data_IF_974734996861
#
_entry.id   IF_974734996861
#
_cell.length_a   1.000
_cell.length_b   1.000
_cell.length_c   1.000
_cell.angle_alpha   90.00
_cell.angle_beta   90.00
_cell.angle_gamma   90.00
#
_symmetry.space_group_name_H-M   'P 1'
#
loop_
_entity.id
_entity.type
_entity.pdbx_description
1 polymer ?
#
# COMPACT_ATOMS: atom_id res chain seq x y z
N UNK A 1 14.44 -2.46 25.63
CA UNK A 1 15.50 -1.90 25.35
C UNK A 1 15.44 -2.20 23.75
N UNK A 2 15.02 -0.76 23.07
CA UNK A 2 15.04 -1.12 21.21
C UNK A 2 16.30 -1.51 21.07
N UNK A 3 16.49 -2.54 20.29
CA UNK A 3 17.53 -3.34 19.37
C UNK A 3 18.76 -1.95 18.46
N UNK A 4 19.89 -1.51 18.92
CA UNK A 4 20.16 -0.48 18.10
C UNK A 4 20.24 -1.43 16.01
N UNK A 5 20.92 -0.93 15.31
CA UNK A 5 20.20 -1.00 13.62
C UNK A 5 21.95 -1.88 13.84
N UNK A 6 21.90 -3.25 13.90
CA UNK A 6 22.82 -4.12 13.51
C UNK A 6 23.07 -5.05 13.79
N UNK A 7 21.73 -5.75 14.15
CA UNK A 7 21.77 -7.29 14.76
C UNK A 7 21.84 -8.56 13.07
N UNK A 8 22.91 -9.11 12.98
CA UNK A 8 23.37 -9.74 12.11
C UNK A 8 21.95 -11.65 12.00
N UNK A 9 21.40 -11.42 12.78
CA UNK A 9 20.61 -12.31 12.59
C UNK A 9 19.00 -12.35 11.35
N UNK A 10 18.91 -10.86 11.11
CA UNK A 10 17.77 -10.38 9.82
C UNK A 10 18.20 -11.81 8.80
N UNK A 11 17.09 -12.40 8.81
CA UNK A 11 16.97 -13.25 7.62
C UNK A 11 16.23 -12.28 6.37
N UNK A 12 17.63 -12.17 5.34
CA UNK A 12 16.98 -11.60 4.45
C UNK A 12 15.83 -10.68 3.95
N UNK A 13 15.80 -9.48 4.67
CA UNK A 13 15.12 -8.52 3.77
C UNK A 13 15.21 -8.42 2.49
N UNK A 14 14.32 -8.96 1.77
CA UNK A 14 14.19 -8.99 0.30
C UNK A 14 14.25 -7.30 -0.06
N UNK A 15 15.06 -6.84 -0.42
CA UNK A 15 14.60 -5.30 -1.11
C UNK A 15 13.63 -5.77 -2.10
N UNK A 16 12.32 -5.03 -1.89
CA UNK A 16 11.57 -5.55 -3.10
C UNK A 16 11.85 -4.66 -4.05
N UNK A 17 13.03 -4.53 -5.14
CA UNK A 17 13.00 -4.10 -5.84
C UNK A 17 11.81 -4.90 -7.37
N UNK A 18 10.82 -3.86 -7.80
CA UNK A 18 10.45 -3.86 -9.18
C UNK A 18 9.46 -2.55 -9.14
N UNK A 19 9.69 -1.96 -10.56
CA UNK A 19 9.51 -0.84 -10.85
C UNK A 19 8.60 0.31 -9.60
N UNK A 20 9.33 0.14 -8.19
CA UNK A 20 8.54 1.47 -7.65
C UNK A 20 9.35 2.98 -8.39
N UNK A 21 8.36 3.54 -9.10
CA UNK A 21 8.84 5.15 -9.67
C UNK A 21 9.34 5.63 -8.40
N UNK A 22 10.23 5.62 -7.81
CA UNK A 22 10.72 6.49 -6.91
C UNK A 22 10.45 8.06 -6.83
N UNK A 23 9.81 8.58 -8.15
CA UNK A 23 9.87 10.12 -8.33
C UNK A 23 8.97 11.11 -7.75
N UNK A 24 7.78 10.34 -6.47
CA UNK A 24 6.95 10.69 -5.97
C UNK A 24 6.90 11.17 -4.82
N UNK A 25 7.50 10.41 -3.61
CA UNK A 25 7.37 10.00 -2.37
C UNK A 25 9.30 9.86 -2.18
N UNK A 26 9.52 10.26 -1.06
CA UNK A 26 10.47 9.49 -0.21
C UNK A 26 9.80 8.45 0.73
N UNK A 27 11.08 7.70 0.94
CA UNK A 27 10.65 6.13 1.71
C UNK A 27 10.36 6.96 2.85
N UNK A 28 10.77 8.21 3.36
CA UNK A 28 10.70 8.70 4.68
C UNK A 28 9.32 9.52 4.89
N UNK A 29 9.46 9.86 3.88
CA UNK A 29 7.80 11.00 3.47
C UNK A 29 6.94 9.83 3.53
N UNK A 30 6.76 8.86 2.71
CA UNK A 30 5.79 7.83 3.10
C UNK A 30 5.97 7.13 4.10
N UNK A 31 6.56 6.89 5.04
CA UNK A 31 6.56 6.63 6.35
C UNK A 31 5.91 7.34 7.60
N UNK A 32 6.12 8.64 6.93
CA UNK A 32 6.45 10.00 8.02
C UNK A 32 4.07 10.22 8.35
N UNK A 33 4.17 9.77 6.83
CA UNK A 33 2.45 10.20 6.36
C UNK A 33 1.80 9.17 6.51
N UNK A 34 2.07 7.25 6.44
CA UNK A 34 1.20 6.57 7.00
C UNK A 34 1.28 6.72 8.72
N UNK A 35 2.37 6.71 9.48
CA UNK A 35 2.29 7.22 10.55
C UNK A 35 1.34 8.05 11.03
N UNK A 36 1.56 9.61 10.60
CA UNK A 36 0.30 10.18 10.89
C UNK A 36 -0.90 10.24 10.38
N UNK A 37 -1.23 9.33 9.49
CA UNK A 37 -2.32 8.51 9.45
C UNK A 37 -2.85 7.85 11.06
N UNK A 38 -2.03 7.14 11.29
CA UNK A 38 -2.36 5.88 12.75
C UNK A 38 -2.70 6.60 13.32
N UNK A 39 -1.97 7.83 13.89
CA UNK A 39 -2.08 8.47 15.10
C UNK A 39 -3.27 9.38 14.73
N UNK A 40 -3.59 9.81 13.53
CA UNK A 40 -5.28 10.89 13.91
C UNK A 40 -6.13 10.21 13.08
N UNK A 41 -6.26 9.36 13.34
CA UNK A 41 -7.09 8.11 12.28
C UNK A 41 -7.78 8.74 10.79
N UNK A 42 -7.87 10.45 10.30
CA UNK A 42 -7.54 10.88 8.89
C UNK A 42 -6.64 11.28 8.52
N UNK A 43 -6.64 12.00 7.61
CA UNK A 43 -5.98 12.91 6.75
C UNK A 43 -6.15 14.27 7.45
N UNK A 44 -5.86 15.08 8.17
CA UNK A 44 -6.66 16.18 8.51
C UNK A 44 -5.83 17.68 8.20
N UNK A 45 -5.06 17.09 6.70
CA UNK A 45 -5.25 18.29 5.58
C UNK A 45 -5.48 17.48 4.74
N UNK A 46 -6.24 18.73 3.67
CA UNK A 46 -7.03 19.40 2.11
C UNK A 46 -5.67 18.24 1.63
N UNK A 47 -4.39 18.93 1.58
CA UNK A 47 -3.58 18.41 0.60
C UNK A 47 -3.40 17.02 0.92
N UNK A 48 -3.97 16.30 1.72
CA UNK A 48 -3.41 14.58 1.86
C UNK A 48 -4.70 13.50 1.46
N UNK A 49 -5.74 14.36 1.38
CA UNK A 49 -7.13 13.96 0.67
C UNK A 49 -6.46 14.25 -1.01
N UNK A 50 -5.93 15.24 -1.35
CA UNK A 50 -5.68 15.51 -2.94
C UNK A 50 -5.02 14.05 -3.34
N UNK A 51 -3.96 13.91 -2.49
CA UNK A 51 -2.94 12.94 -2.85
C UNK A 51 -3.35 11.70 -2.55
N UNK A 52 -4.07 11.10 -1.47
CA UNK A 52 -5.18 10.04 -1.50
C UNK A 52 -6.45 9.92 -1.02
N UNK A 53 -7.21 9.36 -2.22
CA UNK A 53 -8.65 9.43 -2.26
C UNK A 53 -9.31 8.34 -1.34
N UNK A 54 -8.88 7.44 -1.11
CA UNK A 54 -9.08 6.48 0.06
C UNK A 54 -7.93 5.33 0.69
N UNK A 55 -8.79 5.10 1.80
CA UNK A 55 -7.81 4.06 2.70
C UNK A 55 -8.74 2.31 2.81
N UNK A 56 -7.91 1.55 2.85
CA UNK A 56 -7.91 0.13 2.90
C UNK A 56 -7.24 -0.13 4.52
N UNK A 57 -7.52 -0.02 5.44
CA UNK A 57 -6.96 -0.68 6.58
C UNK A 57 -8.01 -1.53 6.50
N UNK A 58 -6.55 -3.34 6.12
CA UNK A 58 -7.34 -4.45 6.14
C UNK A 58 -6.77 -5.22 7.13
N UNK A 59 -5.83 -4.52 7.91
CA UNK A 59 -5.01 -5.62 9.32
C UNK A 59 -6.05 -6.22 10.32
N UNK A 60 -5.31 -7.82 10.37
CA UNK A 60 -6.02 -8.36 11.18
C UNK A 60 -7.75 -9.16 10.07
N UNK A 61 -7.14 -8.91 9.29
CA UNK A 61 -7.92 -9.57 7.67
C UNK A 61 -7.17 -10.60 6.53
N UNK A 62 -7.79 -12.05 6.49
CA UNK A 62 -6.75 -12.88 5.94
C UNK A 62 -7.24 -12.48 4.50
N UNK A 63 -6.26 -13.02 3.63
CA UNK A 63 -6.31 -14.03 2.05
C UNK A 63 -7.58 -14.13 2.16
N UNK A 64 -8.64 -13.93 1.46
CA UNK A 64 -8.57 -13.38 -0.30
C UNK A 64 -9.37 -12.07 0.28
N UNK A 65 -9.35 -11.93 1.44
CA UNK A 65 -10.32 -10.30 2.31
C UNK A 65 -9.77 -8.82 1.41
N UNK A 66 -8.59 -9.01 1.73
CA UNK A 66 -7.52 -7.21 1.65
C UNK A 66 -7.48 -6.95 0.61
N UNK A 67 -7.15 -8.38 -0.84
CA UNK A 67 -7.28 -7.84 -1.97
C UNK A 67 -8.64 -7.39 -3.04
N UNK A 68 -9.46 -8.17 -2.56
CA UNK A 68 -11.16 -7.94 -2.31
C UNK A 68 -11.78 -6.68 -2.27
N UNK A 69 -11.04 -6.43 -1.34
CA UNK A 69 -11.41 -5.03 -0.43
C UNK A 69 -10.69 -3.63 -1.24
N UNK A 70 -9.54 -4.23 -1.62
CA UNK A 70 -8.77 -3.09 -2.46
C UNK A 70 -9.27 -2.94 -3.79
N UNK A 71 -10.16 -4.11 -4.57
CA UNK A 71 -10.01 -4.18 -6.00
C UNK A 71 -11.56 -3.15 -6.02
N UNK A 72 -12.26 -3.36 -5.07
CA UNK A 72 -13.80 -2.89 -4.55
C UNK A 72 -13.55 -1.24 -5.03
N UNK A 73 -12.18 -1.08 -3.99
CA UNK A 73 -12.34 0.50 -3.76
C UNK A 73 -11.43 1.10 -4.67
N UNK A 74 -10.64 0.44 -5.59
CA UNK A 74 -9.74 0.70 -6.93
C UNK A 74 -10.82 0.98 -7.82
N UNK A 75 -12.32 0.56 -8.14
CA UNK A 75 -12.88 0.38 -9.23
C UNK A 75 -13.76 1.72 -9.04
N UNK A 76 -13.96 2.23 -7.78
CA UNK A 76 -14.73 3.62 -7.07
C UNK A 76 -13.53 4.96 -7.73
N UNK A 77 -12.35 4.52 -7.93
CA UNK A 77 -11.68 5.78 -7.91
C UNK A 77 -11.41 5.97 -9.16
N UNK A 78 -10.75 7.41 -10.07
CA UNK A 78 -10.57 7.25 -11.00
C UNK A 78 -9.14 7.31 -11.62
N UNK A 79 -8.72 7.60 -13.09
CA UNK A 79 -7.60 7.19 -13.15
C UNK A 79 -6.58 7.95 -12.66
N UNK A 80 -5.32 7.49 -12.21
CA UNK A 80 -4.37 8.42 -11.72
C UNK A 80 -4.84 8.59 -10.21
N UNK A 81 -6.00 8.45 -9.53
CA UNK A 81 -6.29 8.20 -8.10
C UNK A 81 -5.79 7.35 -7.50
N UNK A 82 -5.30 7.38 -6.47
CA UNK A 82 -4.61 7.01 -5.20
C UNK A 82 -4.95 6.15 -4.36
N UNK A 83 -5.18 4.71 -3.70
CA UNK A 83 -5.78 3.93 -2.43
C UNK A 83 -4.48 3.35 -1.47
N UNK A 84 -4.37 4.12 -0.48
CA UNK A 84 -3.61 3.20 0.87
C UNK A 84 -4.06 2.08 1.28
N UNK A 85 -3.08 1.15 1.15
CA UNK A 85 -3.64 -0.14 1.60
C UNK A 85 -2.87 -0.74 2.91
N UNK A 86 -3.47 -0.85 4.01
CA UNK A 86 -2.90 -1.48 5.05
C UNK A 86 -2.88 -3.34 5.67
N UNK A 87 -2.35 -3.81 5.69
CA UNK A 87 -2.32 -5.32 5.76
C UNK A 87 -1.20 -5.91 6.37
N UNK A 88 -1.73 -6.88 7.85
CA UNK A 88 -0.80 -7.49 8.81
C UNK A 88 -0.69 -8.37 8.11
N UNK A 89 -1.13 -9.45 7.27
CA UNK A 89 -1.81 -10.70 6.62
C UNK A 89 0.07 -10.90 5.53
N UNK A 90 1.12 -11.63 5.90
CA UNK A 90 1.92 -12.29 5.24
C UNK A 90 1.59 -12.45 3.53
N UNK A 91 0.63 -13.22 3.84
CA UNK A 91 -0.06 -14.18 2.01
C UNK A 91 -0.66 -12.36 1.83
N UNK A 92 -1.82 -11.77 2.17
CA UNK A 92 -2.33 -10.74 1.43
C UNK A 92 -1.14 -9.80 0.97
N UNK A 93 -0.04 -9.46 1.36
CA UNK A 93 1.31 -8.72 0.86
C UNK A 93 1.86 -9.30 -0.37
N UNK A 94 1.87 -10.60 -1.09
CA UNK A 94 2.29 -11.36 -1.88
C UNK A 94 0.85 -11.15 -3.32
N UNK A 95 -0.23 -11.29 -2.53
CA UNK A 95 -1.67 -11.41 -3.59
C UNK A 95 -1.75 -9.92 -3.84
N UNK A 96 -1.88 -9.05 -3.00
CA UNK A 96 -1.98 -7.69 -3.48
C UNK A 96 -1.17 -6.91 -4.33
N UNK A 97 0.26 -7.56 -4.15
CA UNK A 97 1.40 -7.02 -5.20
C UNK A 97 0.85 -7.82 -6.98
N UNK A 98 0.04 -8.95 -6.96
CA UNK A 98 0.09 -9.73 -7.93
C UNK A 98 -1.01 -8.98 -8.42
N UNK A 99 -2.07 -8.91 -7.56
CA UNK A 99 -3.57 -8.19 -8.28
C UNK A 99 -2.93 -6.87 -8.47
N UNK A 100 -2.55 -5.69 -8.18
CA UNK A 100 -1.98 -4.44 -8.94
C UNK A 100 -1.13 -4.66 -10.07
N UNK A 101 -0.39 -5.65 -10.23
CA UNK A 101 0.33 -6.27 -11.75
C UNK A 101 -1.03 -6.40 -12.73
N UNK A 102 -1.42 -7.55 -12.28
CA UNK A 102 -2.56 -8.15 -13.24
C UNK A 102 -3.61 -6.75 -13.38
N UNK A 103 -4.43 -6.03 -12.47
CA UNK A 103 -5.24 -5.24 -12.86
C UNK A 103 -4.61 -4.05 -13.83
N UNK A 104 -3.82 -3.94 -14.11
CA UNK A 104 -2.62 -2.76 -14.88
C UNK A 104 -3.03 -1.57 -13.98
N UNK A 105 -2.64 -1.86 -12.66
CA UNK A 105 -2.77 -0.17 -11.55
C UNK A 105 -0.89 -0.42 -11.42
N UNK A 106 -0.68 0.81 -10.78
CA UNK A 106 0.68 0.83 -10.25
C UNK A 106 0.78 0.91 -8.80
N UNK A 107 1.50 0.17 -8.18
CA UNK A 107 2.54 0.54 -7.19
C UNK A 107 2.88 1.32 -7.00
N UNK A 108 3.28 2.75 -6.55
CA UNK A 108 3.69 3.82 -6.22
C UNK A 108 5.07 3.65 -5.35
N UNK A 109 4.39 3.44 -3.59
CA UNK A 109 5.17 3.06 -2.41
C UNK A 109 4.83 2.02 -1.86
N UNK A 110 5.62 1.55 -1.36
CA UNK A 110 5.60 -0.07 -0.46
C UNK A 110 6.71 0.34 1.10
N UNK A 111 5.91 0.69 2.27
CA UNK A 111 6.67 0.33 3.58
C UNK A 111 6.22 -0.92 4.35
N UNK A 112 7.22 -1.30 5.20
CA UNK A 112 6.88 -2.29 6.64
C UNK A 112 6.56 -1.42 7.64
N UNK A 113 5.55 -1.05 8.67
CA UNK A 113 5.82 -0.31 9.55
C UNK A 113 5.38 -1.29 10.73
N UNK A 114 6.79 -0.90 11.23
CA UNK A 114 6.32 -1.99 13.00
C UNK A 114 5.61 -3.63 12.91
N UNK A 115 5.26 -3.53 12.52
CA UNK A 115 4.10 -5.10 12.27
C UNK A 115 2.92 -5.53 11.03
N UNK A 116 3.16 -3.96 10.24
CA UNK A 116 2.25 -4.32 9.01
C UNK A 116 2.70 -3.62 7.85
N UNK A 117 2.72 -3.95 6.40
CA UNK A 117 2.83 -3.47 5.21
C UNK A 117 1.66 -2.56 4.68
N UNK A 118 2.11 -1.46 4.29
CA UNK A 118 1.44 -0.13 3.76
C UNK A 118 2.20 -0.16 2.17
N UNK A 119 0.67 0.04 1.19
CA UNK A 119 1.17 0.52 -0.13
C UNK A 119 0.68 1.27 -0.42
N UNK A 120 1.08 2.42 -0.97
CA UNK A 120 0.01 3.54 -2.09
C UNK A 120 0.13 2.64 -3.36
N UNK A 121 -1.07 2.33 -3.79
CA UNK A 121 -1.26 2.32 -5.15
C UNK A 121 -2.11 3.48 -5.71
N UNK A 122 -1.82 3.50 -7.17
CA UNK A 122 -2.36 4.40 -8.17
C UNK A 122 -3.35 3.68 -9.31
N UNK A 123 -4.66 3.90 -9.74
CA UNK A 123 -5.33 3.60 -10.73
C UNK A 123 -4.89 3.69 -12.03
N UNK A 124 -4.63 2.38 -12.26
CA UNK A 124 -4.20 2.30 -13.68
C UNK A 124 -5.33 2.45 -14.94
N UNK A 125 -5.49 3.01 -15.85
CA UNK A 125 -6.37 3.10 -17.17
C UNK A 125 -7.43 1.63 -17.45
N UNK A 126 -6.13 0.20 -17.15
CA UNK A 126 -6.22 -0.91 -17.49
C UNK A 126 -7.58 -1.49 -16.02
N UNK A 127 -7.31 -1.29 -14.99
CA UNK A 127 -8.31 -1.44 -13.53
C UNK A 127 -9.98 -2.32 -14.29
N UNK A 128 -10.14 -1.35 -15.22
CA UNK A 128 -11.86 -1.44 -15.93
C UNK A 128 -12.20 -2.33 -16.56
N UNK A 129 -10.86 -2.58 -16.94
CA UNK A 129 -11.09 -3.43 -18.49
C UNK A 129 -10.89 -5.34 -18.67
N UNK A 130 -10.35 -5.74 -17.27
CA UNK A 130 -10.24 -6.78 -16.85
C UNK A 130 -10.99 -7.29 -16.06
N UNK A 131 -12.60 -7.88 -16.91
CA UNK A 131 -13.51 -8.66 -15.88
C UNK A 131 -13.29 -9.81 -15.23
N UNK A 132 -12.80 -9.41 -13.48
CA UNK A 132 -13.01 -10.83 -12.42
C UNK A 132 -14.17 -11.02 -12.25
N UNK A 133 -14.97 -11.32 -13.20
CA UNK A 133 -16.25 -11.88 -13.00
C UNK A 133 -16.05 -13.33 -12.54
#
# INVERSE_FOLDING_TARGET
>A
MYARYGDPRMKEFVSVEFDAIPELVSDSEFRSFVEAYISEGCFADDRAEDVVQGIADVRGRRCPYPVRRMNKMLTSLQQGERLLVLTDDPVAKIDIRHAVRANGDYLRCAAYIGNFDAFLIEKGRAHDGGVWS
#
